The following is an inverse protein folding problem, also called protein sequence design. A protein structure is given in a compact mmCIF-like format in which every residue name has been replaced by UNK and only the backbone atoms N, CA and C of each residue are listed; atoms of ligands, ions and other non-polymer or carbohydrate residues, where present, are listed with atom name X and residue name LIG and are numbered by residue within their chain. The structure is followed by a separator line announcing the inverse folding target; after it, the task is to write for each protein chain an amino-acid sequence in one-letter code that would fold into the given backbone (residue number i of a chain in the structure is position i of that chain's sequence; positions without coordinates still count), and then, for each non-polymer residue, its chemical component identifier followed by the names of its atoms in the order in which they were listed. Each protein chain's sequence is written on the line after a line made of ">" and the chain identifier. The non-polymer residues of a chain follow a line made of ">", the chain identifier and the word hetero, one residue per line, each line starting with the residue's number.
data_IF_592044545302
#
_entry.id   IF_592044545302
#
_cell.length_a   1.000
_cell.length_b   1.000
_cell.length_c   1.000
_cell.angle_alpha   90.00
_cell.angle_beta   90.00
_cell.angle_gamma   90.00
#
_symmetry.space_group_name_H-M   'P 1'
#
loop_
_entity.id
_entity.type
_entity.pdbx_description
1 polymer ?
#
# COMPACT_ATOMS: atom_id res chain seq x y z
N UNK A 1 5.30 5.12 -0.55
CA UNK A 1 4.47 5.10 -1.37
C UNK A 1 3.75 6.34 -1.95
N UNK A 2 3.82 6.50 -3.48
CA UNK A 2 3.02 7.40 -3.92
C UNK A 2 1.80 7.17 -4.93
N UNK A 3 1.43 8.20 -5.10
CA UNK A 3 0.09 8.52 -6.39
C UNK A 3 0.41 9.40 -6.82
N UNK A 4 -0.20 9.28 -7.99
CA UNK A 4 0.22 11.19 -9.01
C UNK A 4 -1.15 11.60 -8.95
N UNK A 5 -2.11 11.43 -8.78
CA UNK A 5 -3.38 12.31 -8.33
C UNK A 5 -3.84 12.18 -6.79
N UNK A 6 -4.65 13.16 -6.89
CA UNK A 6 -5.23 13.27 -5.44
C UNK A 6 -6.36 11.86 -5.78
N UNK A 7 -6.79 11.41 -4.37
CA UNK A 7 -7.38 9.98 -4.35
C UNK A 7 -8.99 10.61 -4.42
N UNK A 8 -10.18 10.36 -5.17
CA UNK A 8 -11.55 10.57 -5.18
C UNK A 8 -12.26 8.78 -4.63
N UNK A 9 -13.47 9.39 -4.44
CA UNK A 9 -14.35 8.51 -3.79
C UNK A 9 -14.72 7.80 -4.73
N UNK A 10 -14.91 6.27 -4.67
CA UNK A 10 -15.27 5.48 -5.65
C UNK A 10 -14.59 5.38 -6.91
N UNK A 11 -13.74 5.68 -7.30
CA UNK A 11 -12.43 5.70 -8.49
C UNK A 11 -11.41 4.78 -7.72
N UNK A 12 -10.96 4.03 -9.00
CA UNK A 12 -9.92 3.18 -8.84
C UNK A 12 -8.54 3.62 -8.60
N UNK A 13 -7.56 3.80 -8.39
CA UNK A 13 -6.18 3.68 -8.41
C UNK A 13 -5.36 3.59 -7.93
N UNK A 14 -4.15 3.46 -8.46
CA UNK A 14 -2.65 2.77 -7.66
C UNK A 14 -1.77 3.15 -6.66
N UNK A 15 -1.15 2.79 -5.76
CA UNK A 15 -0.04 2.79 -5.26
C UNK A 15 1.05 2.00 -5.95
N UNK A 16 2.42 3.33 -5.60
CA UNK A 16 3.68 2.50 -6.35
C UNK A 16 4.12 2.37 -4.44
N UNK A 17 5.20 1.17 -4.20
CA UNK A 17 5.85 1.29 -3.38
C UNK A 17 7.14 0.87 -3.46
N UNK A 18 8.25 1.48 -3.17
CA UNK A 18 9.20 1.48 -3.46
C UNK A 18 10.06 0.76 -1.89
N UNK A 19 11.03 -0.26 -1.80
CA UNK A 19 11.55 -0.75 -0.56
C UNK A 19 13.22 -1.12 -0.96
N UNK A 20 13.81 -0.41 0.19
CA UNK A 20 15.31 -0.92 -0.27
C UNK A 20 15.85 -1.95 1.27
N UNK A 21 16.42 -2.14 0.60
CA UNK A 21 17.27 -3.46 1.56
C UNK A 21 17.93 -2.51 2.95
N UNK A 22 17.26 -3.77 4.09
CA UNK A 22 17.97 -3.41 5.33
C UNK A 22 19.43 -3.11 5.04
N UNK A 23 20.19 -3.82 4.58
CA UNK A 23 21.28 -4.30 5.01
C UNK A 23 22.15 -2.99 4.26
N UNK A 24 21.93 -2.52 2.92
CA UNK A 24 22.35 -1.41 2.33
C UNK A 24 21.41 -0.29 1.58
N UNK A 25 21.73 0.64 2.28
CA UNK A 25 20.96 1.62 2.08
C UNK A 25 21.18 2.46 0.64
N UNK A 26 19.99 2.36 -0.58
CA UNK A 26 20.00 2.77 -1.39
C UNK A 26 19.75 2.02 -2.81
N UNK A 27 19.99 0.33 -1.98
CA UNK A 27 20.08 -1.04 -2.57
C UNK A 27 18.62 -1.43 -2.76
N UNK A 28 18.18 -1.94 -3.97
CA UNK A 28 16.50 -2.01 -4.05
C UNK A 28 16.35 -3.37 -2.91
N UNK A 29 15.17 -3.68 -2.33
CA UNK A 29 15.08 -5.29 -1.74
C UNK A 29 14.99 -6.39 -2.96
N UNK A 30 14.82 -7.08 -2.10
CA UNK A 30 14.96 -8.88 -3.04
C UNK A 30 14.42 -9.64 -2.41
N UNK A 31 13.45 -10.42 -2.96
CA UNK A 31 13.27 -11.57 -2.37
C UNK A 31 12.15 -11.33 -1.57
N UNK A 32 11.99 -10.38 -1.51
CA UNK A 32 10.37 -10.13 -0.25
C UNK A 32 9.23 -9.73 -0.85
N UNK A 33 8.00 -10.10 -0.35
CA UNK A 33 6.98 -9.91 -0.28
C UNK A 33 6.21 -9.05 0.36
N UNK A 34 5.19 -8.32 -0.79
CA UNK A 34 4.56 -7.08 -0.55
C UNK A 34 3.31 -6.91 0.02
N UNK A 35 2.73 -6.81 0.90
CA UNK A 35 1.03 -6.61 0.56
C UNK A 35 0.69 -4.98 1.12
N UNK A 36 -0.79 -4.60 0.13
CA UNK A 36 -1.06 -3.22 0.70
C UNK A 36 -2.84 -3.48 0.75
N UNK A 37 -2.57 -2.60 1.67
CA UNK A 37 -4.08 -3.02 1.96
C UNK A 37 -4.74 -1.46 2.78
N UNK A 38 -6.11 -1.25 2.91
CA UNK A 38 -6.91 0.53 3.12
C UNK A 38 -7.95 0.06 3.84
N UNK A 39 -7.54 0.48 5.37
CA UNK A 39 -8.77 0.34 6.30
C UNK A 39 -9.46 1.55 6.70
N UNK A 40 -10.59 1.70 7.44
CA UNK A 40 -11.16 2.42 8.07
C UNK A 40 -11.42 2.00 9.52
N UNK A 41 -10.57 2.01 10.43
CA UNK A 41 -10.45 1.41 12.00
C UNK A 41 -11.87 2.26 12.54
N UNK A 42 -12.31 3.12 12.20
CA UNK A 42 -13.62 3.65 13.32
C UNK A 42 -14.53 3.29 12.80
N UNK A 43 -14.75 2.62 11.76
CA UNK A 43 -15.74 1.60 11.47
C UNK A 43 -15.69 0.06 11.23
N UNK A 44 -14.35 -0.22 11.34
CA UNK A 44 -13.91 -1.54 11.89
C UNK A 44 -13.91 -2.74 10.43
N UNK A 45 -14.07 -1.75 9.00
CA UNK A 45 -13.69 -2.42 8.00
C UNK A 45 -13.03 -1.50 6.88
N UNK A 46 -12.53 -2.40 6.22
CA UNK A 46 -11.84 -2.19 5.27
C UNK A 46 -12.04 -2.07 3.75
N UNK A 47 -11.46 -1.91 2.51
CA UNK A 47 -12.12 -2.08 0.82
C UNK A 47 -12.97 -2.99 0.94
N UNK A 48 -13.86 -2.94 -0.34
CA UNK A 48 -14.60 -3.84 -0.20
C UNK A 48 -14.06 -4.84 -1.41
N UNK A 49 -13.01 -4.53 -1.83
CA UNK A 49 -12.08 -5.74 -2.96
C UNK A 49 -10.81 -5.39 -2.32
N UNK A 50 -10.12 -6.65 -2.41
CA UNK A 50 -8.30 -6.19 -2.26
C UNK A 50 -7.88 -5.55 -3.32
N UNK A 51 -6.89 -4.94 -3.35
CA UNK A 51 -5.87 -4.77 -4.37
C UNK A 51 -5.32 -5.85 -4.68
N UNK A 52 -4.18 -5.90 -6.47
CA UNK A 52 -3.50 -6.95 -6.84
C UNK A 52 -1.97 -6.18 -6.74
N UNK A 53 -1.53 -6.43 -5.99
CA UNK A 53 0.02 -6.25 -5.69
C UNK A 53 1.15 -6.76 -7.02
N UNK A 54 1.70 -6.28 -7.60
CA UNK A 54 2.90 -6.83 -8.69
C UNK A 54 4.04 -6.30 -8.33
N UNK A 55 5.07 -6.84 -8.33
CA UNK A 55 6.49 -6.57 -8.77
C UNK A 55 6.84 -5.83 -10.04
N UNK A 56 7.21 -4.30 -10.48
CA UNK A 56 7.04 -3.52 -11.74
C UNK A 56 8.45 -3.29 -12.05
N UNK A 57 9.54 -3.98 -11.04
CA UNK A 57 10.72 -3.82 -11.26
C UNK A 57 11.52 -3.92 -9.73
N UNK A 58 12.93 -3.50 -9.88
CA UNK A 58 13.40 -3.64 -8.48
C UNK A 58 13.23 -3.03 -7.35
N UNK A 59 13.06 -3.45 -6.56
CA UNK A 59 12.55 -3.01 -5.49
C UNK A 59 11.37 -1.93 -5.24
N UNK A 60 10.30 -2.48 -6.58
CA UNK A 60 9.28 -1.30 -6.87
C UNK A 60 8.30 -2.44 -7.55
N UNK A 61 7.16 -2.19 -6.12
CA UNK A 61 5.97 -3.10 -6.23
C UNK A 61 4.75 -2.11 -6.70
N UNK A 62 3.77 -2.28 -7.67
CA UNK A 62 2.49 -1.58 -7.67
C UNK A 62 1.21 -2.67 -7.23
N UNK A 63 0.45 -1.88 -6.31
CA UNK A 63 -0.91 -1.95 -5.71
C UNK A 63 -1.99 -1.35 -6.96
N UNK A 64 -2.82 -2.46 -7.83
CA UNK A 64 -3.60 -1.94 -8.69
C UNK A 64 -5.08 -2.33 -8.32
N UNK A 65 -6.17 -1.56 -8.32
CA UNK A 65 -7.28 -1.55 -8.64
C UNK A 65 -7.97 -1.37 -6.86
N UNK A 66 -7.21 0.00 -6.06
CA UNK A 66 -7.75 0.29 -4.88
C UNK A 66 -8.90 0.68 -5.11
N UNK A 67 -9.46 1.47 -4.02
CA UNK A 67 -10.94 1.99 -4.23
C UNK A 67 -11.53 2.36 -2.84
N UNK A 68 -11.36 3.90 -2.15
CA UNK A 68 -12.25 4.10 -1.21
C UNK A 68 -13.97 4.05 -1.56
N UNK A 69 -14.77 3.72 -0.40
CA UNK A 69 -15.78 3.75 -1.11
C UNK A 69 -16.80 4.48 -0.24
N UNK A 70 -16.15 4.82 0.77
CA UNK A 70 -16.70 6.16 1.94
C UNK A 70 -15.80 7.32 2.05
N UNK A 71 -16.18 8.55 2.17
CA UNK A 71 -15.74 9.49 2.95
C UNK A 71 -15.28 9.36 4.26
N UNK A 72 -14.23 9.53 4.55
CA UNK A 72 -13.83 9.82 6.31
C UNK A 72 -12.19 9.43 6.08
N UNK A 73 -11.80 8.92 7.47
CA UNK A 73 -10.85 8.86 7.81
C UNK A 73 -10.17 6.39 7.50
N UNK A 74 -8.82 7.30 6.58
CA UNK A 74 -8.43 6.27 6.17
C UNK A 74 -6.91 5.51 6.39
N UNK A 75 -6.48 4.48 6.71
CA UNK A 75 -5.47 4.09 7.29
C UNK A 75 -4.97 3.69 6.33
N UNK A 76 -3.72 3.38 5.32
CA UNK A 76 -3.14 2.29 4.46
C UNK A 76 -1.85 2.04 5.28
N UNK A 77 -1.79 0.10 4.96
CA UNK A 77 -0.99 -0.55 5.69
C UNK A 77 -0.45 -0.91 4.28
N UNK A 78 0.97 -1.04 4.18
CA UNK A 78 2.12 -1.71 3.48
C UNK A 78 3.04 -2.67 4.52
N UNK A 79 2.75 -4.19 4.18
CA UNK A 79 3.27 -5.03 5.11
C UNK A 79 4.42 -5.67 4.20
N UNK A 80 5.85 -5.77 4.43
CA UNK A 80 6.67 -5.92 4.27
C UNK A 80 6.94 -7.39 4.76
N UNK A 81 7.32 -8.59 4.54
CA UNK A 81 7.29 -9.69 4.53
C UNK A 81 9.05 -10.68 3.88
N UNK A 82 9.86 -10.53 4.59
CA UNK A 82 11.38 -10.86 4.62
C UNK A 82 11.58 -12.18 5.25
N UNK A 83 11.13 -13.37 4.62
CA UNK A 83 11.45 -14.24 5.06
C UNK A 83 10.77 -14.98 6.46
N UNK A 84 9.52 -14.37 6.69
CA UNK A 84 8.85 -14.49 7.60
C UNK A 84 8.85 -12.86 9.14
N UNK A 85 9.94 -12.49 8.47
CA UNK A 85 9.80 -11.69 9.36
C UNK A 85 8.82 -9.85 8.31
N UNK A 86 8.13 -10.06 9.31
CA UNK A 86 7.17 -9.05 8.92
C UNK A 86 7.17 -7.51 9.20
N UNK A 87 7.64 -6.39 8.51
CA UNK A 87 7.18 -4.80 9.07
C UNK A 87 6.18 -4.16 8.30
N UNK A 88 5.52 -3.45 8.93
CA UNK A 88 4.52 -2.65 8.61
C UNK A 88 4.61 -1.05 8.68
N UNK A 89 4.87 -0.48 7.24
CA UNK A 89 4.27 0.66 7.27
C UNK A 89 3.10 1.51 7.24
N UNK A 90 2.60 2.93 7.89
CA UNK A 90 1.46 2.83 7.88
C UNK A 90 1.08 4.55 7.20
N UNK A 91 0.42 5.21 6.43
CA UNK A 91 -0.12 6.07 6.56
C UNK A 91 -1.38 6.28 6.26
N UNK A 92 -1.86 7.38 6.67
CA UNK A 92 -3.20 7.94 6.80
C UNK A 92 -3.52 8.98 5.64
N UNK A 93 -5.20 9.58 5.55
CA UNK A 93 -5.50 10.48 4.74
C UNK A 93 -7.33 10.03 5.36
N UNK A 94 -7.63 11.33 5.22
CA UNK A 94 -9.26 12.02 5.70
C UNK A 94 -10.16 12.46 3.87
N UNK A 95 -10.73 11.25 3.71
CA UNK A 95 -11.32 11.25 2.38
C UNK A 95 -12.53 12.28 2.38
N UNK A 96 -12.08 12.96 1.88
CA UNK A 96 -13.51 14.65 1.88
C UNK A 96 -14.66 14.25 0.60
#
# INVERSE_FOLDING_TARGET
>A
MEREEPIKMREFFSIDVWVESADQLGVPADGVTVRVDARMPHHRHGMLSPCEVSQVGPGHWRCSGMRLHMVGYWEFHVDIDDAGLVERAQTSIELE
#
